data_IF_965278207177
#
_entry.id   IF_965278207177
#
_cell.length_a   1.000
_cell.length_b   1.000
_cell.length_c   1.000
_cell.angle_alpha   90.00
_cell.angle_beta   90.00
_cell.angle_gamma   90.00
#
_symmetry.space_group_name_H-M   'P 1'
#
loop_
_entity.id
_entity.type
_entity.pdbx_description
1 polymer ?
#
# COMPACT_ATOMS: atom_id res chain seq x y z
N UNK A 1 95.96 -9.21 55.63
CA UNK A 1 95.25 -10.33 55.29
C UNK A 1 94.00 -10.36 54.20
N UNK A 2 93.98 -10.07 53.03
CA UNK A 2 92.87 -10.21 52.25
C UNK A 2 91.58 -9.45 52.22
N UNK A 3 90.70 -9.10 51.41
CA UNK A 3 91.02 -9.71 49.84
C UNK A 3 90.58 -8.74 49.03
N UNK A 4 90.73 -9.14 47.72
CA UNK A 4 90.56 -8.28 46.25
C UNK A 4 89.56 -7.52 46.15
N UNK A 5 89.01 -6.20 45.58
CA UNK A 5 88.35 -6.17 44.62
C UNK A 5 87.69 -6.82 43.53
N UNK A 6 86.81 -7.28 43.15
CA UNK A 6 85.90 -7.42 41.91
C UNK A 6 84.82 -6.03 41.68
N UNK A 7 84.58 -6.12 40.39
CA UNK A 7 83.85 -4.79 39.51
C UNK A 7 82.01 -4.99 39.96
N UNK A 8 81.26 -4.76 39.98
CA UNK A 8 79.93 -5.02 39.87
C UNK A 8 79.87 -5.44 38.47
N UNK A 9 79.10 -6.85 38.74
CA UNK A 9 78.76 -7.51 37.69
C UNK A 9 76.94 -7.34 37.43
N UNK A 10 76.72 -5.90 37.19
CA UNK A 10 75.27 -5.86 36.51
C UNK A 10 74.79 -6.42 35.12
N UNK A 11 73.96 -7.57 35.46
CA UNK A 11 73.62 -8.00 34.51
C UNK A 11 72.12 -7.00 34.22
N UNK A 12 72.25 -6.84 33.20
CA UNK A 12 70.91 -6.10 32.45
C UNK A 12 70.22 -7.69 31.50
N UNK A 13 69.99 -8.07 32.43
CA UNK A 13 68.53 -9.21 32.17
C UNK A 13 67.19 -8.02 31.34
N UNK A 14 67.69 -7.61 29.88
CA UNK A 14 66.62 -7.40 28.65
C UNK A 14 65.39 -8.28 29.15
N UNK A 15 64.00 -7.66 29.87
CA UNK A 15 62.68 -8.85 29.42
C UNK A 15 62.83 -8.40 27.81
N UNK A 16 63.12 -9.29 27.52
CA UNK A 16 63.13 -9.73 25.79
C UNK A 16 61.30 -10.08 26.18
N UNK A 17 59.44 -9.33 25.37
CA UNK A 17 58.72 -9.44 25.61
C UNK A 17 57.92 -10.68 26.18
N UNK A 18 57.59 -10.08 26.94
CA UNK A 18 56.71 -11.05 27.36
C UNK A 18 55.57 -11.37 26.20
N UNK A 19 55.62 -12.53 24.90
CA UNK A 19 54.28 -12.98 24.66
C UNK A 19 53.20 -13.00 25.72
N UNK A 20 52.04 -12.03 25.43
CA UNK A 20 51.32 -12.17 25.78
C UNK A 20 50.40 -13.09 24.77
N UNK A 21 50.30 -14.49 25.35
CA UNK A 21 49.72 -15.25 24.36
C UNK A 21 47.98 -14.66 24.91
N UNK A 22 47.55 -13.72 23.61
CA UNK A 22 46.10 -13.72 23.53
C UNK A 22 45.45 -14.04 22.95
N UNK A 23 44.50 -15.78 23.35
CA UNK A 23 43.76 -16.18 23.59
C UNK A 23 42.75 -15.75 22.94
N UNK A 24 42.01 -16.17 21.42
CA UNK A 24 40.94 -15.54 21.00
C UNK A 24 39.93 -15.88 21.72
N UNK A 25 39.11 -14.68 21.57
CA UNK A 25 37.55 -14.43 22.44
C UNK A 25 36.91 -15.97 21.85
N UNK A 26 35.75 -16.14 22.24
CA UNK A 26 34.49 -16.94 22.34
C UNK A 26 33.42 -16.04 21.47
N UNK A 27 33.90 -16.59 20.03
CA UNK A 27 33.02 -15.61 19.16
C UNK A 27 31.19 -15.51 19.03
N UNK A 28 30.51 -14.89 19.02
CA UNK A 28 29.64 -14.65 18.53
C UNK A 28 28.70 -14.05 17.00
N UNK A 29 27.70 -14.53 16.78
CA UNK A 29 27.08 -13.83 15.42
C UNK A 29 25.99 -13.05 15.82
N UNK A 30 26.12 -12.11 15.12
CA UNK A 30 24.42 -10.80 15.10
C UNK A 30 24.21 -10.76 13.99
N UNK A 31 23.12 -10.93 13.36
CA UNK A 31 22.51 -10.99 11.94
C UNK A 31 21.31 -9.45 11.84
N UNK A 32 21.27 -8.63 10.94
CA UNK A 32 20.22 -7.90 10.72
C UNK A 32 18.83 -8.32 10.57
N UNK A 33 18.83 -10.23 10.49
CA UNK A 33 17.47 -11.06 10.32
C UNK A 33 17.43 -12.02 10.11
N UNK A 34 16.93 -12.76 10.92
CA UNK A 34 17.75 -14.65 11.18
C UNK A 34 16.37 -15.23 10.48
N UNK A 35 15.62 -14.12 9.90
CA UNK A 35 14.29 -15.21 9.23
C UNK A 35 13.96 -14.21 7.90
N UNK A 36 14.74 -14.36 7.11
CA UNK A 36 14.53 -13.54 6.18
C UNK A 36 13.21 -14.16 4.71
N UNK A 37 12.65 -12.95 4.42
CA UNK A 37 12.16 -14.27 2.93
C UNK A 37 12.95 -14.39 2.13
N UNK A 38 12.43 -15.74 1.31
CA UNK A 38 13.23 -16.24 -0.19
C UNK A 38 13.52 -15.07 -1.18
N UNK A 39 14.41 -14.91 -1.37
CA UNK A 39 14.66 -14.02 -2.87
C UNK A 39 14.26 -12.39 -2.40
N UNK A 40 14.17 -11.86 -1.38
CA UNK A 40 13.47 -10.83 -1.63
C UNK A 40 14.40 -9.49 -0.61
N UNK A 41 15.10 -10.22 0.43
CA UNK A 41 16.12 -9.68 1.74
C UNK A 41 17.90 -10.05 1.37
N UNK A 42 18.30 -8.77 1.95
CA UNK A 42 19.77 -9.43 1.84
C UNK A 42 19.88 -9.69 3.45
N UNK A 43 20.82 -10.51 3.73
CA UNK A 43 21.00 -10.50 5.29
C UNK A 43 22.62 -10.29 5.39
N UNK A 44 22.95 -9.69 6.79
CA UNK A 44 23.95 -8.91 7.32
C UNK A 44 24.37 -10.08 8.10
N UNK A 45 25.31 -11.21 8.44
CA UNK A 45 25.61 -11.53 9.76
C UNK A 45 27.21 -11.07 10.07
N UNK A 46 27.05 -10.43 10.75
CA UNK A 46 28.82 -10.06 11.65
C UNK A 46 29.55 -11.31 13.06
N UNK A 47 30.92 -11.29 12.73
CA UNK A 47 31.50 -12.05 13.51
C UNK A 47 31.76 -11.14 15.09
N UNK A 48 31.56 -11.34 16.09
CA UNK A 48 31.35 -10.32 17.15
C UNK A 48 32.57 -11.34 18.43
N UNK A 49 33.47 -10.32 19.09
CA UNK A 49 33.74 -9.31 19.23
C UNK A 49 35.06 -8.82 17.54
N UNK A 50 34.68 -7.71 17.61
CA UNK A 50 36.37 -7.47 16.93
C UNK A 50 37.17 -7.72 17.29
N UNK A 51 38.63 -8.25 16.90
CA UNK A 51 39.78 -8.92 17.49
C UNK A 51 40.89 -8.17 16.19
N UNK A 52 41.79 -7.37 17.43
CA UNK A 52 43.08 -6.66 16.56
C UNK A 52 43.48 -8.20 16.61
N UNK A 53 44.14 -8.04 15.03
CA UNK A 53 45.14 -9.17 14.51
C UNK A 53 44.88 -10.38 14.16
N UNK A 54 43.45 -10.24 13.89
CA UNK A 54 42.63 -11.45 13.89
C UNK A 54 42.12 -11.60 12.65
N UNK A 55 42.33 -13.31 12.03
CA UNK A 55 41.79 -13.33 10.40
C UNK A 55 39.96 -13.89 10.85
N UNK A 56 39.12 -13.27 10.14
CA UNK A 56 37.85 -14.09 10.13
C UNK A 56 37.68 -15.19 9.57
N UNK A 57 36.93 -16.36 9.80
CA UNK A 57 36.94 -17.52 8.80
C UNK A 57 34.98 -17.77 8.81
N UNK A 58 34.32 -18.18 8.00
CA UNK A 58 33.17 -18.11 7.89
C UNK A 58 32.88 -19.85 7.35
N UNK A 59 31.86 -20.51 8.34
CA UNK A 59 31.45 -21.69 7.76
C UNK A 59 30.20 -22.21 8.23
N UNK A 60 29.47 -22.98 6.61
CA UNK A 60 28.02 -23.48 7.11
C UNK A 60 27.55 -24.72 6.77
N UNK A 61 27.03 -24.99 7.77
CA UNK A 61 26.89 -26.66 7.83
C UNK A 61 28.32 -27.11 8.17
N UNK A 62 28.95 -26.69 8.94
CA UNK A 62 30.29 -27.29 9.53
C UNK A 62 31.55 -27.18 8.20
N UNK A 63 31.36 -26.80 6.98
CA UNK A 63 31.63 -26.41 6.19
C UNK A 63 32.25 -24.78 5.63
N UNK A 64 33.67 -24.63 5.03
CA UNK A 64 33.93 -23.93 4.69
C UNK A 64 32.91 -23.48 3.68
N UNK A 65 32.90 -22.27 3.69
CA UNK A 65 31.82 -21.29 2.81
C UNK A 65 32.05 -21.55 1.27
N UNK A 66 31.38 -21.66 0.58
CA UNK A 66 31.68 -21.69 -0.89
C UNK A 66 31.19 -20.35 -1.04
N UNK A 67 32.48 -19.02 -1.97
CA UNK A 67 31.87 -17.88 -1.99
C UNK A 67 31.59 -17.97 -3.66
N UNK A 68 29.88 -17.46 -3.79
CA UNK A 68 29.13 -16.73 -4.86
C UNK A 68 28.98 -15.64 -5.14
N UNK A 69 28.07 -15.45 -6.31
CA UNK A 69 27.79 -14.06 -6.15
C UNK A 69 26.87 -13.63 -4.86
N UNK A 70 25.79 -14.98 -4.17
CA UNK A 70 24.80 -14.84 -3.55
C UNK A 70 25.34 -14.78 -1.61
N UNK A 71 27.07 -15.13 -1.77
CA UNK A 71 27.69 -14.78 -0.47
C UNK A 71 28.98 -14.39 -0.15
N UNK A 72 28.89 -12.82 0.02
CA UNK A 72 29.68 -12.03 -0.34
C UNK A 72 30.58 -11.59 1.07
N UNK A 73 32.14 -11.67 1.42
CA UNK A 73 32.54 -11.20 2.64
C UNK A 73 32.44 -9.88 2.23
N UNK A 74 33.21 -8.77 3.75
CA UNK A 74 33.41 -7.48 3.83
C UNK A 74 34.95 -7.49 3.67
N UNK A 75 35.68 -6.52 3.53
CA UNK A 75 37.05 -6.62 3.03
C UNK A 75 38.32 -7.38 4.31
N UNK A 76 37.80 -7.18 5.41
CA UNK A 76 38.32 -7.82 6.58
C UNK A 76 37.69 -8.91 7.11
N UNK A 77 36.59 -9.82 6.30
CA UNK A 77 36.09 -10.76 6.47
C UNK A 77 35.27 -11.19 7.37
N UNK A 78 35.13 -10.07 8.62
CA UNK A 78 34.42 -9.88 9.82
C UNK A 78 32.76 -10.21 9.49
N UNK A 79 32.77 -9.98 8.24
CA UNK A 79 31.01 -9.51 7.32
C UNK A 79 30.65 -10.15 6.32
N UNK A 80 29.84 -11.43 6.42
CA UNK A 80 29.12 -12.09 5.95
C UNK A 80 28.19 -11.19 5.08
N UNK A 81 27.72 -11.09 3.92
CA UNK A 81 26.84 -10.37 3.08
C UNK A 81 26.02 -11.89 2.16
N UNK A 82 24.59 -12.04 2.60
CA UNK A 82 24.03 -12.54 2.11
C UNK A 82 22.63 -12.51 0.93
N UNK A 83 23.45 -12.03 -0.09
CA UNK A 83 22.12 -11.68 -1.43
C UNK A 83 21.34 -12.46 -1.80
N UNK A 84 19.66 -12.09 -1.62
CA UNK A 84 18.91 -12.99 -1.83
C UNK A 84 18.86 -14.17 -1.62
N UNK A 85 18.56 -14.37 -0.26
CA UNK A 85 18.47 -15.81 0.31
C UNK A 85 17.51 -17.09 -0.18
N UNK A 86 18.08 -18.17 -0.61
CA UNK A 86 17.56 -19.15 -0.77
C UNK A 86 17.27 -20.62 0.04
N UNK A 87 16.77 -21.78 -0.36
CA UNK A 87 17.17 -22.87 0.68
C UNK A 87 18.82 -23.48 0.53
N UNK A 88 19.34 -23.34 -0.26
CA UNK A 88 20.88 -23.81 -0.41
C UNK A 88 22.08 -22.79 0.23
N UNK A 89 21.47 -21.56 0.50
CA UNK A 89 21.96 -20.29 1.46
C UNK A 89 21.38 -20.24 3.42
N UNK A 90 20.09 -20.96 3.14
CA UNK A 90 19.54 -21.08 4.73
C UNK A 90 20.14 -22.17 5.41
N UNK A 91 20.29 -22.10 7.07
CA UNK A 91 21.03 -23.30 7.52
C UNK A 91 21.67 -22.39 8.68
N UNK A 92 22.58 -23.23 9.47
CA UNK A 92 23.32 -23.03 10.44
C UNK A 92 25.28 -22.15 9.86
N UNK A 93 25.18 -21.15 10.40
CA UNK A 93 26.20 -20.59 10.07
C UNK A 93 27.17 -20.18 11.42
N UNK A 94 28.63 -20.49 11.32
CA UNK A 94 29.62 -20.25 12.06
C UNK A 94 30.48 -19.28 11.87
N UNK A 95 31.47 -18.62 12.60
CA UNK A 95 32.57 -17.78 12.61
C UNK A 95 33.19 -18.05 13.50
N UNK A 96 34.68 -18.19 12.48
CA UNK A 96 35.70 -18.43 13.84
C UNK A 96 36.85 -17.30 13.56
N UNK A 97 37.44 -16.41 14.75
CA UNK A 97 38.50 -16.09 14.95
C UNK A 97 39.80 -16.76 15.61
N UNK A 98 40.34 -16.35 14.37
CA UNK A 98 41.90 -16.96 13.95
C UNK A 98 43.07 -16.44 14.07
N UNK A 99 43.72 -16.34 15.51
CA UNK A 99 45.08 -15.68 15.50
C UNK A 99 46.20 -16.48 15.07
N UNK A 100 47.74 -16.10 14.86
CA UNK A 100 48.63 -17.25 15.37
C UNK A 100 48.88 -18.15 16.24
N UNK A 101 47.80 -17.95 17.09
CA UNK A 101 48.28 -18.35 18.70
C UNK A 101 47.06 -19.53 18.72
N UNK A 102 46.04 -18.93 18.56
CA UNK A 102 44.60 -19.80 18.96
C UNK A 102 43.70 -19.57 17.87
N UNK A 103 42.73 -20.39 18.31
CA UNK A 103 41.39 -20.18 17.15
C UNK A 103 40.26 -20.53 17.81
N UNK A 104 38.84 -19.92 17.48
CA UNK A 104 37.72 -20.11 18.85
C UNK A 104 36.72 -19.88 17.44
N UNK A 105 35.85 -20.52 17.81
CA UNK A 105 34.69 -21.10 16.88
C UNK A 105 33.17 -20.31 17.43
N UNK A 106 32.25 -20.18 16.85
CA UNK A 106 31.39 -19.34 17.54
C UNK A 106 30.38 -20.42 18.12
N UNK A 107 29.23 -20.84 18.81
CA UNK A 107 28.54 -21.40 18.29
C UNK A 107 27.17 -20.82 17.01
N UNK A 108 26.74 -22.26 16.63
CA UNK A 108 25.99 -22.41 15.66
C UNK A 108 24.80 -21.11 15.24
N UNK A 109 24.42 -20.55 14.13
CA UNK A 109 23.37 -19.79 14.57
C UNK A 109 22.79 -19.94 13.10
N UNK A 110 21.35 -19.95 13.21
CA UNK A 110 20.47 -20.85 12.10
C UNK A 110 19.64 -19.77 11.83
N UNK A 111 19.80 -19.40 10.06
CA UNK A 111 19.20 -18.72 9.02
C UNK A 111 17.74 -19.27 8.96
N UNK A 112 16.93 -19.17 9.15
CA UNK A 112 15.46 -19.73 8.89
C UNK A 112 14.71 -18.97 7.86
N UNK A 113 15.16 -19.70 6.87
CA UNK A 113 13.85 -19.50 5.51
C UNK A 113 12.23 -19.10 5.67
N UNK A 114 12.08 -18.41 5.65
CA UNK A 114 10.40 -18.12 5.03
C UNK A 114 10.06 -18.05 3.91
N UNK A 115 8.78 -19.30 3.76
CA UNK A 115 8.13 -18.67 2.28
C UNK A 115 7.92 -17.45 1.80
N UNK A 116 8.24 -17.08 0.46
CA UNK A 116 7.16 -16.12 -0.47
C UNK A 116 6.02 -16.20 0.12
N UNK A 117 5.70 -15.21 0.36
CA UNK A 117 4.20 -14.54 0.14
C UNK A 117 3.56 -14.70 -0.97
N UNK A 118 2.07 -15.41 -1.57
CA UNK A 118 1.78 -15.17 -2.75
C UNK A 118 1.42 -13.62 -3.39
N UNK A 119 1.35 -13.03 -4.42
CA UNK A 119 0.86 -12.00 -4.90
C UNK A 119 -0.46 -11.97 -4.65
N UNK A 120 -1.14 -11.44 -3.49
CA UNK A 120 -2.79 -11.55 -3.26
C UNK A 120 -3.33 -10.73 -4.47
N UNK A 121 -4.67 -11.17 -5.08
CA UNK A 121 -5.91 -10.67 -5.95
C UNK A 121 -7.61 -10.55 -5.60
N UNK A 122 -7.62 -9.74 -6.18
CA UNK A 122 -9.41 -9.22 -5.31
C UNK A 122 -10.14 -10.01 -6.84
N UNK A 123 -10.85 -10.97 -6.57
CA UNK A 123 -12.41 -10.91 -7.48
C UNK A 123 -13.48 -10.16 -6.51
N UNK A 124 -14.72 -10.40 -7.81
CA UNK A 124 -15.94 -8.75 -7.53
C UNK A 124 -16.74 -9.50 -8.25
N UNK A 125 -17.94 -9.59 -7.74
CA UNK A 125 -19.05 -9.58 -8.79
C UNK A 125 -19.85 -8.53 -9.56
N UNK A 126 -19.72 -7.57 -8.91
CA UNK A 126 -20.12 -6.36 -9.94
C UNK A 126 -19.74 -5.15 -9.59
N UNK A 127 -18.59 -4.70 -10.66
CA UNK A 127 -17.85 -3.58 -10.81
C UNK A 127 -18.63 -2.35 -10.81
N UNK A 128 -19.65 -2.19 -11.06
CA UNK A 128 -20.74 -0.98 -11.30
C UNK A 128 -21.91 -1.15 -10.97
N UNK A 129 -22.14 -1.42 -9.10
CA UNK A 129 -23.34 -1.82 -8.84
C UNK A 129 -23.90 -0.33 -8.68
N UNK A 130 -25.50 -0.64 -8.72
CA UNK A 130 -26.59 0.88 -8.19
C UNK A 130 -25.85 1.17 -7.06
N UNK A 131 -26.43 2.28 -6.17
CA UNK A 131 -26.59 2.92 -5.09
C UNK A 131 -27.88 2.32 -4.31
N UNK A 132 -27.36 2.05 -3.01
CA UNK A 132 -28.77 1.35 -2.42
C UNK A 132 -29.57 0.66 -2.46
N UNK A 133 -29.23 -0.45 -3.87
CA UNK A 133 -29.98 -1.67 -4.82
C UNK A 133 -29.57 -2.68 -4.57
N UNK A 134 -27.68 -2.64 -5.54
CA UNK A 134 -27.19 -3.73 -5.52
C UNK A 134 -26.16 -4.09 -4.59
N UNK A 135 -25.91 -5.49 -4.53
CA UNK A 135 -25.11 -6.20 -3.47
C UNK A 135 -23.51 -5.94 -3.75
N UNK A 136 -22.43 -5.99 -3.39
CA UNK A 136 -21.10 -6.31 -3.93
C UNK A 136 -20.17 -6.90 -3.15
N UNK A 137 -19.85 -8.02 -3.53
CA UNK A 137 -19.00 -8.86 -2.72
C UNK A 137 -17.94 -9.18 -3.44
N UNK A 138 -16.68 -8.78 -2.76
CA UNK A 138 -15.25 -9.02 -3.07
C UNK A 138 -14.63 -10.08 -2.23
N UNK A 139 -14.03 -10.70 -3.29
CA UNK A 139 -13.20 -11.95 -2.51
C UNK A 139 -11.72 -11.74 -2.40
N UNK A 140 -10.82 -11.86 -1.21
CA UNK A 140 -9.29 -11.68 -1.55
C UNK A 140 -8.73 -13.15 -1.64
N UNK A 141 -8.05 -13.40 -2.64
CA UNK A 141 -7.13 -15.08 -3.07
C UNK A 141 -5.75 -14.38 -3.35
N UNK A 142 -5.24 -15.82 -3.10
CA UNK A 142 -5.47 -16.67 -2.46
C UNK A 142 -5.74 -17.07 -0.94
N UNK A 143 -6.84 -17.87 -0.88
CA UNK A 143 -7.24 -18.46 0.38
C UNK A 143 -5.97 -19.42 0.92
N UNK A 144 -6.21 -19.17 2.41
CA UNK A 144 -5.08 -19.69 3.20
C UNK A 144 -5.53 -19.83 4.71
N UNK A 145 -5.30 -20.77 5.23
CA UNK A 145 -5.21 -20.62 6.56
C UNK A 145 -4.09 -19.64 7.70
N UNK A 146 -2.88 -19.76 6.99
CA UNK A 146 -2.13 -19.22 7.77
C UNK A 146 -1.84 -17.71 7.37
N UNK A 147 -2.67 -17.45 6.96
CA UNK A 147 -3.12 -15.92 6.73
C UNK A 147 -3.97 -15.25 7.10
N UNK A 148 -3.93 -13.50 7.71
CA UNK A 148 -4.76 -12.79 8.09
C UNK A 148 -4.67 -11.99 6.70
N UNK A 149 -6.61 -11.40 6.58
CA UNK A 149 -6.97 -10.57 5.03
C UNK A 149 -7.14 -9.32 6.07
N UNK A 150 -6.98 -8.20 5.19
CA UNK A 150 -6.79 -6.87 5.42
C UNK A 150 -7.32 -6.09 4.55
N UNK A 151 -8.49 -4.88 4.73
CA UNK A 151 -9.22 -4.27 3.08
C UNK A 151 -8.71 -3.14 3.57
N UNK A 152 -8.70 -2.62 2.27
CA UNK A 152 -8.05 -1.30 2.40
C UNK A 152 -9.17 -0.75 1.01
N UNK A 153 -9.21 0.91 1.22
CA UNK A 153 -10.19 1.45 0.55
C UNK A 153 -9.33 2.92 0.59
N UNK A 154 -9.02 3.51 -0.97
CA UNK A 154 -8.19 4.47 -1.17
C UNK A 154 -7.21 4.60 -0.05
N UNK A 155 -6.52 3.66 -0.14
CA UNK A 155 -5.10 3.87 1.06
C UNK A 155 -5.52 3.65 2.51
N UNK A 156 -6.58 3.57 2.78
CA UNK A 156 -6.95 3.15 4.08
C UNK A 156 -7.55 1.78 4.50
N UNK A 157 -7.18 1.27 5.81
CA UNK A 157 -7.75 0.54 6.28
C UNK A 157 -9.24 0.59 6.64
N UNK A 158 -9.61 -0.24 6.07
CA UNK A 158 -11.29 -0.42 6.18
C UNK A 158 -11.45 -1.20 7.98
N UNK A 159 -12.32 -0.93 8.94
CA UNK A 159 -12.63 -1.55 9.85
C UNK A 159 -13.26 -3.11 9.67
N UNK A 160 -12.74 -3.73 10.44
CA UNK A 160 -13.24 -5.28 10.64
C UNK A 160 -15.17 -4.84 11.11
N UNK A 161 -15.88 -4.05 10.47
CA UNK A 161 -17.01 -3.57 11.42
C UNK A 161 -17.89 -5.01 11.57
N UNK A 162 -18.64 -5.09 12.76
CA UNK A 162 -19.28 -5.91 13.73
C UNK A 162 -20.66 -6.03 12.53
N UNK A 163 -21.45 -5.36 11.63
CA UNK A 163 -22.35 -5.55 10.64
C UNK A 163 -21.71 -6.50 9.36
N UNK A 164 -20.59 -6.88 9.14
CA UNK A 164 -20.10 -8.00 8.74
C UNK A 164 -19.91 -9.09 9.74
N UNK A 165 -20.44 -9.45 10.40
CA UNK A 165 -19.50 -10.56 11.27
C UNK A 165 -20.58 -11.69 10.84
N UNK A 166 -19.71 -12.61 10.44
CA UNK A 166 -19.91 -14.09 10.75
C UNK A 166 -18.54 -14.64 10.07
N UNK A 167 -17.84 -14.67 11.58
CA UNK A 167 -16.07 -15.16 11.21
C UNK A 167 -16.31 -16.64 10.27
N UNK A 168 -16.09 -16.13 9.51
CA UNK A 168 -15.09 -17.04 8.77
C UNK A 168 -14.59 -16.28 7.75
N UNK A 169 -12.89 -15.90 7.87
CA UNK A 169 -11.47 -15.44 7.52
C UNK A 169 -11.61 -14.07 6.97
N UNK A 170 -12.60 -13.26 7.42
CA UNK A 170 -11.95 -11.78 6.96
C UNK A 170 -11.30 -11.38 5.88
N UNK A 171 -11.54 -12.86 4.94
CA UNK A 171 -11.27 -13.12 3.45
C UNK A 171 -12.09 -12.16 2.23
N UNK A 172 -13.72 -12.11 2.98
CA UNK A 172 -14.40 -11.41 2.06
C UNK A 172 -15.27 -10.35 2.34
N UNK A 173 -15.45 -9.41 1.82
CA UNK A 173 -15.97 -7.99 1.92
C UNK A 173 -16.89 -8.02 1.04
N UNK A 174 -18.11 -8.20 1.78
CA UNK A 174 -19.37 -7.83 1.61
C UNK A 174 -20.08 -6.09 1.67
N UNK A 175 -20.58 -5.11 0.71
CA UNK A 175 -20.84 -3.86 0.67
C UNK A 175 -22.71 -4.39 0.69
N UNK A 176 -23.18 -4.57 1.62
CA UNK A 176 -25.14 -4.97 1.24
C UNK A 176 -25.52 -4.11 0.83
N UNK A 177 -25.55 -2.70 1.02
CA UNK A 177 -25.50 -1.03 0.58
C UNK A 177 -25.03 -0.04 0.22
N UNK A 178 -24.32 -0.42 -1.27
CA UNK A 178 -23.16 0.54 -1.89
C UNK A 178 -23.86 1.82 -1.83
N UNK A 179 -22.94 3.12 -1.39
CA UNK A 179 -23.15 4.32 -1.62
C UNK A 179 -22.37 4.94 -2.35
N UNK A 180 -22.31 6.02 -2.84
CA UNK A 180 -21.28 6.94 -4.13
C UNK A 180 -19.82 6.77 -3.04
N UNK A 181 -19.93 7.47 -1.68
CA UNK A 181 -18.80 7.50 -1.21
C UNK A 181 -18.20 6.16 -0.62
N UNK A 182 -18.31 5.02 -1.28
CA UNK A 182 -17.89 4.12 -1.27
C UNK A 182 -17.39 3.36 -2.87
N UNK A 183 -17.19 4.56 -3.11
CA UNK A 183 -16.34 4.38 -4.90
C UNK A 183 -14.68 4.46 -4.60
N UNK A 184 -14.14 3.81 -5.15
CA UNK A 184 -12.71 4.14 -5.29
C UNK A 184 -11.82 2.81 -5.68
N UNK A 185 -10.26 2.51 -5.66
CA UNK A 185 -9.73 1.56 -5.34
C UNK A 185 -9.92 0.76 -4.15
N UNK A 186 -10.21 -0.57 -4.47
CA UNK A 186 -10.19 -1.64 -3.17
C UNK A 186 -8.86 -2.24 -3.25
N UNK A 187 -8.26 -2.71 -2.04
CA UNK A 187 -6.79 -3.35 -2.32
C UNK A 187 -7.12 -4.69 -1.16
N UNK A 188 -6.42 -5.87 -1.43
CA UNK A 188 -6.67 -6.75 -0.19
C UNK A 188 -5.20 -6.79 0.14
N UNK A 189 -5.29 -7.19 1.93
CA UNK A 189 -3.52 -7.43 2.33
C UNK A 189 -3.86 -8.78 2.95
N UNK A 190 -2.49 -9.48 2.36
CA UNK A 190 -2.06 -10.87 3.29
C UNK A 190 -1.25 -10.70 4.22
N UNK A 191 -1.29 -11.24 5.31
CA UNK A 191 -0.65 -11.03 6.13
C UNK A 191 -0.64 -12.31 7.13
N UNK A 192 0.68 -12.84 7.28
CA UNK A 192 1.52 -13.84 8.14
C UNK A 192 2.05 -13.14 9.50
N UNK A 193 2.53 -13.95 10.63
CA UNK A 193 3.27 -13.50 11.53
C UNK A 193 4.72 -12.58 11.56
N UNK A 194 5.36 -12.42 10.33
CA UNK A 194 6.57 -12.10 9.66
C UNK A 194 6.06 -10.59 9.02
N UNK A 195 4.76 -10.23 8.24
CA UNK A 195 4.60 -9.06 7.56
C UNK A 195 3.19 -9.44 6.61
N UNK A 196 3.21 -8.86 5.71
CA UNK A 196 1.84 -8.28 4.52
C UNK A 196 2.97 -7.95 3.48
N UNK A 197 1.77 -8.43 2.31
CA UNK A 197 1.61 -8.16 0.95
C UNK A 197 0.53 -7.25 0.34
N UNK A 198 -0.30 -6.64 -0.44
CA UNK A 198 -1.09 -5.66 -0.56
C UNK A 198 -1.26 -6.31 -2.20
N UNK A 199 -2.47 -6.21 -2.50
CA UNK A 199 -3.07 -6.68 -4.08
C UNK A 199 -2.61 -5.45 -5.08
N UNK A 200 -2.74 -5.66 -6.07
CA UNK A 200 -3.09 -4.81 -7.43
C UNK A 200 -4.69 -4.03 -7.16
N UNK A 201 -4.50 -2.85 -7.42
CA UNK A 201 -6.23 -2.25 -7.08
C UNK A 201 -7.21 -2.52 -7.89
N UNK A 202 -8.64 -2.58 -7.66
CA UNK A 202 -9.57 -2.98 -8.36
C UNK A 202 -10.38 -1.68 -8.16
N UNK A 203 -11.18 -1.01 -9.01
CA UNK A 203 -11.67 0.06 -8.84
C UNK A 203 -13.34 -0.48 -8.32
N UNK A 204 -13.90 -0.32 -7.73
CA UNK A 204 -15.67 0.11 -7.84
C UNK A 204 -16.48 1.15 -7.95
N UNK A 205 -17.12 1.34 -9.45
CA UNK A 205 -17.63 2.67 -9.34
C UNK A 205 -19.14 2.71 -9.75
N UNK A 206 -19.54 2.78 -8.48
CA UNK A 206 -20.92 2.95 -7.86
C UNK A 206 -21.76 3.80 -9.14
N UNK A 207 -22.47 3.76 -9.38
CA UNK A 207 -23.60 4.04 -10.16
C UNK A 207 -24.72 4.61 -9.62
N UNK A 208 -25.05 5.95 -9.61
CA UNK A 208 -26.28 6.60 -8.87
C UNK A 208 -27.09 7.88 -9.54
N UNK A 209 -27.55 8.47 -9.65
CA UNK A 209 -28.71 9.47 -10.13
C UNK A 209 -29.49 8.92 -11.51
N UNK A 210 -29.66 10.18 -11.92
CA UNK A 210 -29.55 11.69 -11.47
C UNK A 210 -30.39 12.00 -10.37
N UNK A 211 -29.61 12.91 -9.62
CA UNK A 211 -30.19 12.87 -8.28
C UNK A 211 -31.51 14.38 -9.12
N UNK A 212 -31.92 15.19 -8.22
CA UNK A 212 -33.01 15.68 -8.63
C UNK A 212 -31.95 16.83 -8.98
N UNK A 213 -32.82 16.94 -10.46
CA UNK A 213 -32.16 18.43 -11.17
C UNK A 213 -32.34 19.79 -10.14
N UNK A 214 -31.47 20.85 -10.61
CA UNK A 214 -31.63 22.18 -10.23
C UNK A 214 -31.51 23.35 -11.44
N UNK A 215 -31.99 24.00 -11.56
CA UNK A 215 -32.26 25.15 -12.75
C UNK A 215 -31.94 26.18 -12.16
N UNK A 216 -30.61 27.15 -13.13
CA UNK A 216 -30.21 28.53 -12.82
C UNK A 216 -29.80 29.15 -13.80
N UNK A 217 -30.14 30.89 -13.42
CA UNK A 217 -30.30 31.27 -12.33
C UNK A 217 -32.15 30.81 -11.69
N UNK A 218 -32.31 30.79 -10.78
CA UNK A 218 -33.46 30.49 -10.02
C UNK A 218 -34.87 32.26 -10.01
N UNK A 219 -34.20 33.09 -10.77
CA UNK A 219 -34.95 33.99 -11.46
C UNK A 219 -35.95 34.06 -12.48
N UNK A 220 -37.37 34.61 -12.10
CA UNK A 220 -38.30 33.84 -13.03
C UNK A 220 -38.96 35.04 -13.28
N UNK A 221 -38.39 35.78 -13.42
CA UNK A 221 -39.21 37.43 -13.69
C UNK A 221 -37.98 38.07 -15.07
N UNK A 222 -38.93 38.44 -16.21
CA UNK A 222 -37.77 39.21 -17.04
C UNK A 222 -38.65 40.09 -18.18
N UNK A 223 -38.11 41.05 -18.61
CA UNK A 223 -38.58 42.00 -19.27
C UNK A 223 -38.07 41.63 -21.20
N UNK A 224 -39.32 41.90 -21.81
CA UNK A 224 -39.49 42.01 -23.20
C UNK A 224 -38.10 42.50 -23.27
N UNK A 225 -37.61 41.50 -24.68
CA UNK A 225 -35.47 42.26 -25.51
C UNK A 225 -34.56 41.91 -24.13
N UNK A 226 -35.24 41.24 -23.26
CA UNK A 226 -34.27 40.57 -22.70
C UNK A 226 -33.54 39.03 -23.39
N UNK A 227 -32.25 38.40 -22.56
CA UNK A 227 -32.18 37.16 -23.10
C UNK A 227 -31.94 36.31 -21.88
N UNK A 228 -33.20 35.25 -21.82
CA UNK A 228 -33.13 34.15 -20.91
C UNK A 228 -31.95 33.27 -21.43
N UNK A 229 -31.18 32.80 -20.25
CA UNK A 229 -30.50 31.93 -20.10
C UNK A 229 -31.06 31.02 -19.04
N UNK A 230 -30.99 29.48 -19.38
CA UNK A 230 -31.32 29.10 -17.91
C UNK A 230 -30.16 27.35 -18.33
N UNK A 231 -29.45 27.15 -17.19
CA UNK A 231 -28.89 25.71 -17.30
C UNK A 231 -29.44 25.17 -16.22
N UNK A 232 -29.21 24.12 -16.19
CA UNK A 232 -29.92 22.86 -15.80
C UNK A 232 -28.61 21.55 -14.87
N UNK A 233 -28.92 21.16 -13.86
CA UNK A 233 -27.99 20.65 -13.34
C UNK A 233 -28.15 19.22 -12.12
N UNK A 234 -27.73 18.25 -12.76
CA UNK A 234 -27.60 17.16 -11.44
C UNK A 234 -26.60 16.40 -11.60
N UNK A 235 -26.33 16.07 -10.01
CA UNK A 235 -25.26 14.95 -10.01
C UNK A 235 -25.53 13.71 -9.99
N UNK A 236 -25.18 12.90 -11.20
CA UNK A 236 -24.91 11.64 -11.66
C UNK A 236 -23.78 10.66 -12.01
N UNK A 237 -23.82 9.46 -12.26
CA UNK A 237 -22.71 8.49 -12.21
C UNK A 237 -22.96 7.44 -12.88
N UNK A 238 -23.36 7.52 -14.64
CA UNK A 238 -22.53 8.36 -15.66
C UNK A 238 -22.94 9.13 -15.80
N UNK A 239 -22.66 10.25 -16.17
CA UNK A 239 -22.99 11.95 -16.57
C UNK A 239 -24.33 11.24 -17.01
N UNK A 240 -25.62 12.04 -16.75
CA UNK A 240 -26.77 12.02 -17.20
C UNK A 240 -27.63 12.42 -19.03
N UNK A 241 -28.46 12.12 -18.92
CA UNK A 241 -29.30 13.00 -20.72
C UNK A 241 -29.87 14.11 -20.02
N UNK A 242 -30.00 15.01 -20.83
CA UNK A 242 -30.78 16.36 -20.13
C UNK A 242 -31.47 16.77 -21.77
N UNK A 243 -32.58 16.90 -21.23
CA UNK A 243 -33.73 17.56 -21.90
C UNK A 243 -34.75 19.24 -21.10
N UNK A 244 -35.08 19.62 -22.18
CA UNK A 244 -36.18 20.94 -21.81
C UNK A 244 -37.55 20.60 -22.87
N UNK A 245 -38.19 21.65 -22.24
CA UNK A 245 -39.59 21.59 -22.47
C UNK A 245 -40.01 22.95 -21.82
N UNK A 246 -41.23 23.47 -22.57
CA UNK A 246 -41.66 24.75 -22.61
C UNK A 246 -42.97 24.37 -22.46
N UNK A 247 -44.02 24.43 -21.54
CA UNK A 247 -45.56 24.03 -21.58
C UNK A 247 -46.05 23.09 -22.30
N UNK A 248 -44.50 22.03 -21.75
CA UNK A 248 -45.00 20.57 -21.99
C UNK A 248 -44.44 19.95 -23.92
N UNK A 249 -43.87 20.95 -24.08
CA UNK A 249 -43.23 20.89 -25.75
C UNK A 249 -41.80 20.83 -25.38
N UNK A 250 -41.33 20.14 -26.38
CA UNK A 250 -40.13 19.69 -26.26
C UNK A 250 -39.30 20.92 -26.88
N UNK A 251 -38.51 21.33 -26.40
CA UNK A 251 -37.49 22.44 -26.70
C UNK A 251 -35.97 21.96 -27.91
N UNK A 252 -35.27 21.31 -26.81
CA UNK A 252 -34.20 21.12 -27.07
C UNK A 252 -33.59 19.99 -26.14
N UNK A 253 -32.40 19.39 -26.49
CA UNK A 253 -31.84 17.67 -25.70
C UNK A 253 -30.34 18.88 -25.35
N UNK A 254 -30.01 18.89 -24.35
CA UNK A 254 -28.76 19.64 -23.52
C UNK A 254 -29.14 20.41 -21.97
N UNK A 255 -27.75 20.71 -21.45
CA UNK A 255 -28.00 21.26 -20.17
C UNK A 255 -28.56 22.64 -20.04
N UNK A 256 -28.21 23.57 -21.61
CA UNK A 256 -28.26 24.57 -21.55
C UNK A 256 -29.51 24.98 -22.35
N UNK A 257 -30.17 26.06 -22.13
CA UNK A 257 -31.20 26.25 -22.75
C UNK A 257 -31.50 27.73 -22.52
N UNK A 258 -31.31 28.59 -24.30
CA UNK A 258 -31.19 29.85 -24.27
C UNK A 258 -31.86 30.53 -25.50
N UNK A 259 -33.06 32.02 -25.18
CA UNK A 259 -33.63 32.35 -26.09
C UNK A 259 -32.75 33.60 -25.85
N UNK A 260 -32.67 34.41 -27.04
CA UNK A 260 -32.27 35.72 -26.96
C UNK A 260 -33.99 36.64 -27.39
N UNK A 261 -33.53 37.89 -26.72
CA UNK A 261 -34.94 38.34 -27.11
C UNK A 261 -36.61 38.04 -26.83
N UNK A 262 -36.40 37.62 -25.86
CA UNK A 262 -37.73 36.79 -25.45
C UNK A 262 -38.63 38.35 -25.52
N UNK A 263 -39.82 37.79 -25.48
CA UNK A 263 -41.00 38.37 -25.23
C UNK A 263 -41.94 37.72 -24.57
N UNK A 264 -43.17 38.48 -24.70
CA UNK A 264 -44.74 37.94 -22.97
C UNK A 264 -44.57 36.56 -23.54
N UNK A 265 -44.85 35.73 -24.95
CA UNK A 265 -45.63 34.97 -25.36
C UNK A 265 -44.46 33.89 -24.82
N UNK A 266 -43.27 33.93 -24.43
CA UNK A 266 -42.34 32.87 -23.67
C UNK A 266 -42.38 33.06 -22.44
N UNK A 267 -43.38 33.50 -21.55
CA UNK A 267 -44.02 33.26 -20.57
C UNK A 267 -44.25 31.42 -20.43
N UNK A 268 -44.09 31.14 -19.59
CA UNK A 268 -44.79 29.41 -19.39
C UNK A 268 -44.02 28.70 -17.87
N UNK A 269 -44.12 27.34 -18.10
CA UNK A 269 -43.43 26.70 -17.20
C UNK A 269 -42.38 26.07 -17.64
N UNK A 270 -41.21 26.17 -17.78
CA UNK A 270 -39.91 25.52 -18.32
C UNK A 270 -39.36 24.34 -17.40
N UNK A 271 -39.63 23.10 -17.80
CA UNK A 271 -39.09 21.90 -17.34
C UNK A 271 -38.06 21.63 -17.95
N UNK A 272 -37.06 20.93 -16.88
CA UNK A 272 -35.70 20.40 -17.55
C UNK A 272 -35.74 18.93 -16.97
N UNK A 273 -35.68 17.97 -18.00
CA UNK A 273 -35.58 16.67 -17.49
C UNK A 273 -34.00 15.99 -17.91
N UNK A 274 -34.65 14.85 -16.63
CA UNK A 274 -33.00 14.53 -16.60
C UNK A 274 -32.88 13.08 -16.87
N UNK A 275 -32.30 11.89 -17.18
CA UNK A 275 -32.27 10.61 -17.11
C UNK A 275 -30.78 10.02 -17.39
N UNK A 276 -30.34 8.94 -16.84
CA UNK A 276 -29.36 8.16 -16.61
C UNK A 276 -29.79 6.97 -17.00
N UNK A 277 -29.15 6.50 -17.96
CA UNK A 277 -29.70 5.36 -19.12
C UNK A 277 -29.39 4.15 -17.92
N UNK A 278 -28.06 3.85 -17.34
CA UNK A 278 -27.18 2.92 -16.35
C UNK A 278 -28.08 2.42 -15.14
N UNK A 279 -28.82 3.62 -14.28
CA UNK A 279 -29.34 3.30 -13.06
C UNK A 279 -31.09 3.60 -13.69
N UNK A 280 -31.49 3.73 -14.61
CA UNK A 280 -32.72 3.92 -15.43
C UNK A 280 -33.36 4.93 -14.79
N UNK A 281 -32.81 5.83 -13.85
CA UNK A 281 -33.57 6.87 -13.01
C UNK A 281 -33.97 7.98 -14.25
N UNK A 282 -35.28 8.75 -14.18
CA UNK A 282 -35.19 9.76 -14.96
C UNK A 282 -35.75 11.13 -13.23
N UNK A 283 -35.16 11.92 -13.57
CA UNK A 283 -35.80 13.07 -12.22
C UNK A 283 -36.05 14.21 -13.16
N UNK A 284 -37.22 15.04 -12.99
CA UNK A 284 -37.31 16.53 -13.33
C UNK A 284 -37.64 17.85 -12.65
N UNK A 285 -37.42 18.99 -13.07
CA UNK A 285 -37.50 20.16 -12.06
C UNK A 285 -38.01 20.98 -12.94
N UNK A 286 -38.89 21.54 -12.44
CA UNK A 286 -39.66 23.13 -13.29
C UNK A 286 -39.59 23.92 -12.74
N UNK A 287 -39.61 25.45 -13.67
CA UNK A 287 -39.38 26.51 -12.87
C UNK A 287 -40.61 27.79 -13.60
N UNK A 288 -41.46 28.51 -13.24
CA UNK A 288 -42.27 29.08 -14.30
C UNK A 288 -41.45 30.22 -14.44
N UNK A 289 -41.32 30.97 -15.66
CA UNK A 289 -40.87 32.07 -16.52
C UNK A 289 -41.92 33.05 -16.66
N UNK A 290 -41.83 34.28 -16.07
CA UNK A 290 -43.13 35.30 -16.45
C UNK A 290 -41.69 36.04 -17.23
N UNK A 291 -42.60 36.59 -18.69
CA UNK A 291 -41.55 37.57 -19.29
C UNK A 291 -42.90 39.28 -19.63
N UNK A 292 -42.72 40.10 -19.15
CA UNK A 292 -43.78 41.64 -19.12
C UNK A 292 -43.12 42.78 -20.28
N UNK A 293 -44.07 43.10 -20.50
CA UNK A 293 -43.44 44.69 -21.33
C UNK A 293 -42.66 45.43 -20.49
N UNK A 294 -42.01 46.39 -21.33
CA UNK A 294 -41.44 47.69 -20.34
C UNK A 294 -42.30 48.88 -20.22
N UNK A 295 -43.50 49.05 -19.51
CA UNK A 295 -44.40 49.69 -19.20
C UNK A 295 -43.09 51.26 -18.30
N UNK A 296 -42.85 51.96 -19.19
CA UNK A 296 -42.36 53.23 -18.70
C UNK A 296 -43.44 53.87 -17.64
N UNK A 297 -43.38 54.47 -16.14
CA UNK A 297 -44.02 55.06 -15.26
C UNK A 297 -44.62 56.05 -16.03
#
# INVERSE_FOLDING_TARGET
MGPLSAPPCTQHITWKGLLLTVETPKPSISSSNFNPREATEAVILTCDPETPDASYLWWMNGQSLPMTHSLQLSETNRTLYLFGVTNYTAGPYECEIRNPVSASRSDPVTLNLLPKLPKPYITINNLNPRENKDVSTFTCEPKSENYTYIWWLNGQSLPVSPRVKRRIENRILILPSVTRNETGPYQCEIRDRYGGIRSDPVTLNVLYGPDLPRIYPSFTYYHSGQNLYLSCFADSNPPAQYSWTINGKFQLSGQKLSIPQITTKHSGLYACSVRNSATGKESSKSVTVRVSDWTLP
#
